data_IF_908726372879
#
_entry.id   IF_908726372879
#
_cell.length_a   1.000
_cell.length_b   1.000
_cell.length_c   1.000
_cell.angle_alpha   90.00
_cell.angle_beta   90.00
_cell.angle_gamma   90.00
#
_symmetry.space_group_name_H-M   'P 1'
#
loop_
_entity.id
_entity.type
_entity.pdbx_description
1 polymer ?
#
# COMPACT_ATOMS: atom_id res chain seq x y z
N UNK A 1 17.30 -7.93 51.44
CA UNK A 1 16.25 -7.38 50.99
C UNK A 1 16.80 -7.25 49.41
N UNK A 2 17.63 -8.49 48.48
CA UNK A 2 17.36 -7.99 47.37
C UNK A 2 16.08 -8.36 46.45
N UNK A 3 15.60 -7.29 45.54
CA UNK A 3 14.31 -7.54 44.66
C UNK A 3 15.18 -7.90 43.73
N UNK A 4 15.29 -9.18 42.97
CA UNK A 4 15.59 -9.32 41.47
C UNK A 4 13.84 -8.61 41.14
N UNK A 5 14.61 -8.20 39.94
CA UNK A 5 14.10 -7.23 38.77
C UNK A 5 13.79 -8.31 38.03
N UNK A 6 12.54 -8.90 37.78
CA UNK A 6 11.92 -9.87 36.78
C UNK A 6 12.27 -8.88 35.42
N UNK A 7 12.78 -8.73 34.84
CA UNK A 7 12.90 -8.20 33.12
C UNK A 7 12.26 -9.19 32.72
N UNK A 8 11.17 -8.57 32.48
CA UNK A 8 10.11 -9.24 31.48
C UNK A 8 10.46 -8.42 29.88
N UNK A 9 11.21 -9.67 29.63
CA UNK A 9 11.59 -9.50 27.84
C UNK A 9 10.02 -9.72 27.27
N UNK A 10 9.58 -8.74 26.61
CA UNK A 10 8.32 -8.28 26.07
C UNK A 10 9.01 -9.54 24.56
N UNK A 11 8.45 -10.59 24.34
CA UNK A 11 8.75 -11.26 23.35
C UNK A 11 8.51 -10.74 21.64
N UNK A 12 7.82 -9.90 21.88
CA UNK A 12 7.29 -9.54 20.84
C UNK A 12 7.85 -7.56 20.37
N UNK A 13 8.81 -7.40 21.37
CA UNK A 13 9.35 -6.06 21.25
C UNK A 13 11.10 -6.09 19.96
N UNK A 14 10.75 -7.47 19.27
CA UNK A 14 11.95 -8.29 18.10
C UNK A 14 11.25 -8.16 16.86
N UNK A 15 10.66 -7.35 16.23
CA UNK A 15 10.26 -7.63 14.64
C UNK A 15 11.41 -8.32 14.30
N UNK A 16 11.18 -9.74 13.92
CA UNK A 16 12.35 -10.80 13.92
C UNK A 16 12.38 -10.13 12.18
N UNK A 17 11.75 -9.69 11.06
CA UNK A 17 12.25 -9.36 9.74
C UNK A 17 11.09 -8.33 9.61
N UNK A 18 10.48 -7.29 9.05
CA UNK A 18 9.99 -6.22 7.82
C UNK A 18 10.09 -6.54 6.57
N UNK A 19 8.55 -7.32 5.87
CA UNK A 19 8.63 -7.51 4.68
C UNK A 19 8.52 -6.18 3.94
N UNK A 20 9.32 -5.71 3.21
CA UNK A 20 9.58 -4.52 2.47
C UNK A 20 8.56 -4.31 0.71
N UNK A 21 8.21 -3.38 0.75
CA UNK A 21 7.71 -3.23 -0.83
C UNK A 21 8.64 -3.32 -1.51
N UNK A 22 10.25 -2.93 -1.30
CA UNK A 22 11.02 -3.42 -2.79
C UNK A 22 10.95 -4.68 -2.68
N UNK A 23 10.73 -5.82 -1.31
CA UNK A 23 10.82 -6.88 -1.24
C UNK A 23 9.57 -7.77 -2.38
N UNK A 24 8.58 -7.05 -1.99
CA UNK A 24 7.45 -7.40 -2.82
C UNK A 24 7.59 -6.85 -4.20
N UNK A 25 8.08 -6.36 -4.85
CA UNK A 25 8.59 -5.49 -6.33
C UNK A 25 9.54 -6.39 -6.72
N UNK A 26 10.77 -7.35 -6.15
CA UNK A 26 11.85 -8.20 -6.17
C UNK A 26 10.93 -8.88 -6.56
N UNK A 27 10.23 -9.74 -5.73
CA UNK A 27 9.53 -11.23 -5.95
C UNK A 27 8.18 -10.78 -6.89
N UNK A 28 7.65 -9.93 -7.39
CA UNK A 28 7.09 -9.51 -8.41
C UNK A 28 5.61 -9.44 -8.11
N UNK A 29 5.40 -9.75 -7.04
CA UNK A 29 3.74 -9.34 -6.42
C UNK A 29 3.49 -7.88 -6.67
N UNK A 30 4.11 -6.71 -6.15
CA UNK A 30 4.01 -5.60 -7.07
C UNK A 30 4.58 -5.26 -8.11
N UNK A 31 3.83 -4.48 -9.07
CA UNK A 31 4.46 -3.37 -10.34
C UNK A 31 4.22 -2.53 -10.33
N UNK A 32 5.61 -1.88 -10.33
CA UNK A 32 5.70 -0.08 -9.98
C UNK A 32 5.22 0.44 -11.48
N UNK A 33 4.47 1.20 -11.44
CA UNK A 33 4.18 1.69 -12.39
C UNK A 33 3.92 3.64 -12.94
N UNK A 34 4.81 3.87 -11.60
CA UNK A 34 5.31 5.62 -11.75
C UNK A 34 5.77 5.92 -10.20
N UNK A 35 5.88 7.06 -10.23
CA UNK A 35 6.69 8.24 -9.05
C UNK A 35 5.64 9.84 -8.68
N UNK A 36 5.39 9.42 -7.32
CA UNK A 36 4.82 10.71 -7.05
C UNK A 36 5.86 11.94 -7.26
N UNK A 37 5.60 13.17 -7.17
CA UNK A 37 6.35 14.09 -7.44
C UNK A 37 7.39 14.36 -6.00
N UNK A 38 7.20 13.59 -4.78
CA UNK A 38 7.61 13.78 -3.60
C UNK A 38 8.55 12.19 -3.25
N UNK A 39 8.76 11.35 -4.84
CA UNK A 39 9.69 10.75 -4.98
C UNK A 39 9.56 9.41 -4.91
N UNK A 40 7.89 9.08 -4.04
CA UNK A 40 7.19 7.96 -3.46
C UNK A 40 6.50 7.08 -4.55
N UNK A 41 6.97 5.98 -4.33
CA UNK A 41 6.44 5.03 -5.33
C UNK A 41 4.77 4.91 -5.71
N UNK A 42 4.23 4.39 -7.16
CA UNK A 42 2.95 4.17 -7.35
C UNK A 42 2.89 2.64 -8.02
N UNK A 43 2.35 2.11 -7.34
CA UNK A 43 2.64 0.27 -7.31
C UNK A 43 0.93 -0.39 -7.55
N UNK A 44 1.19 -1.21 -8.58
CA UNK A 44 -0.68 -1.81 -8.56
C UNK A 44 0.25 -3.17 -8.19
N UNK A 45 -0.51 -4.23 -7.58
CA UNK A 45 -0.62 -5.71 -7.78
C UNK A 45 -0.42 -5.99 -8.94
N UNK A 46 0.14 -7.16 -8.72
CA UNK A 46 0.50 -8.12 -10.55
C UNK A 46 -1.19 -8.22 -10.78
N UNK A 47 -1.99 -8.84 -9.82
CA UNK A 47 -3.21 -9.49 -10.06
C UNK A 47 -3.93 -7.88 -10.73
N UNK A 48 -3.72 -7.53 -10.13
CA UNK A 48 -4.82 -5.98 -10.91
C UNK A 48 -4.40 -5.33 -12.09
N UNK A 49 -2.95 -5.49 -12.13
CA UNK A 49 -2.47 -5.01 -13.53
C UNK A 49 -2.74 -5.86 -14.60
N UNK A 50 -2.28 -7.33 -14.59
CA UNK A 50 -2.43 -8.23 -15.50
C UNK A 50 -4.18 -8.53 -15.88
N UNK A 51 -4.81 -8.34 -14.87
CA UNK A 51 -5.97 -9.00 -14.99
C UNK A 51 -7.42 -7.72 -15.42
N UNK A 52 -6.47 -6.36 -14.94
CA UNK A 52 -7.75 -5.11 -15.24
C UNK A 52 -6.87 -4.96 -16.64
N UNK A 53 -6.11 -5.15 -17.47
CA UNK A 53 -5.87 -4.86 -18.67
C UNK A 53 -5.13 -3.56 -18.45
N UNK A 54 -4.41 -3.13 -17.38
CA UNK A 54 -3.61 -1.70 -17.12
C UNK A 54 -2.01 -1.68 -17.74
N UNK A 55 -1.86 -2.61 -18.54
CA UNK A 55 -0.32 -2.40 -19.36
C UNK A 55 -0.90 -1.41 -20.85
N UNK A 56 -1.83 -1.17 -20.95
CA UNK A 56 -2.46 0.29 -21.72
C UNK A 56 -2.59 0.93 -20.40
N UNK A 57 -1.37 2.08 -20.99
CA UNK A 57 -1.08 3.49 -20.19
C UNK A 57 -2.03 4.40 -19.78
N UNK A 58 -3.22 4.73 -20.85
CA UNK A 58 -4.22 5.48 -20.59
C UNK A 58 -5.00 5.34 -19.65
N UNK A 59 -5.25 4.11 -19.88
CA UNK A 59 -6.14 3.44 -18.77
C UNK A 59 -5.40 3.81 -17.49
N UNK A 60 -4.33 3.28 -17.25
CA UNK A 60 -3.05 3.11 -16.31
C UNK A 60 -3.50 4.40 -15.39
N UNK A 61 -3.24 5.47 -16.38
CA UNK A 61 -3.17 7.15 -16.19
C UNK A 61 -4.18 7.52 -15.52
N UNK A 62 -5.63 7.01 -16.31
CA UNK A 62 -7.06 7.28 -15.62
C UNK A 62 -7.54 7.16 -14.74
N UNK A 63 -6.75 5.94 -13.94
CA UNK A 63 -7.00 4.80 -12.67
C UNK A 63 -6.14 5.73 -11.64
N UNK A 64 -5.11 6.23 -11.98
CA UNK A 64 -3.96 6.83 -11.05
C UNK A 64 -4.94 7.77 -10.61
N UNK A 65 -4.93 8.92 -12.03
CA UNK A 65 -5.42 10.17 -11.55
C UNK A 65 -6.80 9.93 -10.94
N UNK A 66 -7.65 8.93 -10.62
CA UNK A 66 -9.19 9.17 -9.94
C UNK A 66 -8.32 8.66 -8.49
N UNK A 67 -7.35 7.93 -8.54
CA UNK A 67 -7.41 7.27 -6.97
C UNK A 67 -6.82 8.24 -5.94
N UNK A 68 -6.05 9.32 -7.30
CA UNK A 68 -5.06 10.51 -5.83
C UNK A 68 -6.34 11.92 -5.78
N UNK A 69 -7.47 11.36 -6.89
CA UNK A 69 -8.45 12.79 -6.70
C UNK A 69 -9.51 12.31 -5.76
N UNK A 70 -9.62 11.44 -5.40
CA UNK A 70 -10.06 10.38 -4.03
C UNK A 70 -9.70 10.66 -3.02
N UNK A 71 -8.33 10.40 -2.64
CA UNK A 71 -7.25 10.15 -1.74
C UNK A 71 -7.44 11.55 -1.42
N UNK A 72 -7.70 12.62 -1.75
CA UNK A 72 -7.47 14.03 -1.82
C UNK A 72 -9.05 14.36 -0.83
N UNK A 73 -10.03 13.92 -1.06
CA UNK A 73 -11.27 14.08 -0.03
C UNK A 73 -10.83 13.21 1.02
N UNK A 74 -11.50 14.29 1.86
CA UNK A 74 -10.92 13.54 3.79
C UNK A 74 -11.99 12.72 3.86
N UNK A 75 -11.63 11.41 4.54
CA UNK A 75 -12.73 10.40 4.83
C UNK A 75 -12.62 10.19 6.95
N UNK A 76 -13.48 9.88 7.37
CA UNK A 76 -13.50 9.73 8.82
C UNK A 76 -13.11 8.64 9.17
N UNK A 77 -12.39 7.47 8.26
CA UNK A 77 -11.22 6.40 8.73
C UNK A 77 -9.94 6.18 8.13
N UNK A 78 -9.79 7.53 7.64
CA UNK A 78 -8.49 8.11 7.61
C UNK A 78 -7.60 8.02 8.83
N UNK A 79 -6.00 8.11 8.78
CA UNK A 79 -5.30 7.75 10.19
C UNK A 79 -3.97 8.55 9.53
N UNK A 80 -3.17 9.18 10.21
CA UNK A 80 -2.39 9.98 10.42
C UNK A 80 -1.43 9.21 9.17
N UNK A 81 -1.09 8.09 8.89
CA UNK A 81 -0.41 6.93 8.45
C UNK A 81 -0.64 6.53 7.33
N UNK A 82 -2.24 6.45 6.73
CA UNK A 82 -2.87 5.85 5.90
C UNK A 82 -3.95 6.26 5.89
N UNK A 83 -4.57 6.09 4.21
CA UNK A 83 -5.52 6.60 3.85
C UNK A 83 -5.63 5.20 2.76
N UNK A 84 -7.44 5.21 2.71
CA UNK A 84 -7.73 3.99 1.89
C UNK A 84 -9.46 4.83 1.04
N UNK A 85 -9.06 4.39 -0.18
CA UNK A 85 -10.11 4.81 -1.00
C UNK A 85 -10.63 3.41 -1.72
N UNK A 86 -11.94 3.15 -2.06
CA UNK A 86 -12.27 1.89 -3.10
C UNK A 86 -12.88 2.75 -4.25
N UNK A 87 -12.49 2.86 -4.98
CA UNK A 87 -12.48 3.22 -6.57
C UNK A 87 -13.94 2.89 -7.54
N UNK A 88 -13.96 1.54 -7.35
CA UNK A 88 -14.91 0.62 -7.89
C UNK A 88 -15.65 -0.65 -6.74
N UNK A 89 -16.44 -0.33 -6.49
CA UNK A 89 -17.03 -1.63 -5.44
C UNK A 89 -16.69 -2.52 -5.86
N UNK A 90 -16.09 -3.22 -4.94
CA UNK A 90 -15.96 -4.56 -5.16
C UNK A 90 -14.60 -5.25 -6.55
N UNK A 91 -14.02 -3.94 -6.84
CA UNK A 91 -13.29 -4.30 -7.89
C UNK A 91 -11.31 -3.39 -7.50
N UNK A 92 -11.77 -2.52 -7.27
CA UNK A 92 -10.09 -1.91 -7.12
C UNK A 92 -10.27 -0.61 -6.12
N UNK A 93 -9.10 -0.88 -4.97
CA UNK A 93 -9.05 0.16 -4.20
C UNK A 93 -7.64 0.44 -4.04
N UNK A 94 -7.43 1.57 -3.54
CA UNK A 94 -5.81 2.57 -3.66
C UNK A 94 -5.87 2.94 -2.20
N UNK A 95 -4.83 2.54 -1.60
CA UNK A 95 -4.03 2.76 -0.47
C UNK A 95 -2.90 3.67 -0.20
N UNK A 96 -3.05 4.78 0.21
CA UNK A 96 -1.99 5.81 0.89
C UNK A 96 -1.17 5.99 1.79
N UNK A 97 -0.10 5.52 2.18
CA UNK A 97 0.81 5.54 3.30
C UNK A 97 1.99 6.10 3.20
N UNK A 98 3.01 5.83 4.20
CA UNK A 98 4.62 6.07 4.62
C UNK A 98 5.23 5.51 2.75
N UNK A 99 5.03 4.95 2.41
CA UNK A 99 6.03 3.96 0.83
C UNK A 99 5.24 4.90 -0.36
N UNK A 100 4.23 4.86 -0.22
CA UNK A 100 3.59 5.98 -1.66
C UNK A 100 1.71 5.31 -1.76
N UNK A 101 1.69 5.24 -2.94
CA UNK A 101 0.39 4.41 -3.75
C UNK A 101 0.40 2.92 -3.62
N UNK A 102 -1.25 2.17 -3.48
CA UNK A 102 -0.56 1.30 -4.05
C UNK A 102 -2.38 0.76 -4.38
N UNK A 103 -2.33 0.29 -5.37
CA UNK A 103 -3.49 -0.13 -6.05
C UNK A 103 -3.88 -1.34 -6.34
N UNK A 104 -4.77 -2.01 -5.67
CA UNK A 104 -4.72 -3.23 -5.70
C UNK A 104 -6.12 -3.63 -6.00
N UNK A 105 -7.09 -5.22 -5.86
CA UNK A 105 -8.08 -5.53 -6.15
C UNK A 105 -8.41 -6.14 -4.41
N UNK A 106 -10.02 -5.94 -3.91
CA UNK A 106 -10.32 -6.49 -2.51
C UNK A 106 -9.75 -7.66 -2.49
N UNK A 107 -9.77 -8.86 -2.68
CA UNK A 107 -9.13 -10.00 -2.38
C UNK A 107 -7.06 -10.11 -2.54
N UNK A 108 -6.59 -8.75 -2.84
CA UNK A 108 -5.36 -9.03 -3.23
C UNK A 108 -4.91 -8.16 -1.60
N UNK A 109 -5.79 -7.53 -0.81
CA UNK A 109 -5.67 -7.13 0.56
C UNK A 109 -5.86 -8.03 1.56
#
# INVERSE_FOLDING_TARGET
MEKEHEQTDNLFDHVISVYTQDQAIDDGILVPVGRLNTGQQVVFTRNLFETGGYEDLEKRLDLIQTGIAMLNKSDSEDSPYMRLRVIEKGQIWVIADGNGLTFLKPEDY
#
